data_IF_903567444971
#
_entry.id   IF_903567444971
#
_cell.length_a   1.000
_cell.length_b   1.000
_cell.length_c   1.000
_cell.angle_alpha   90.00
_cell.angle_beta   90.00
_cell.angle_gamma   90.00
#
_symmetry.space_group_name_H-M   'P 1'
#
loop_
_entity.id
_entity.type
_entity.pdbx_description
1 polymer ?
#
# COMPACT_ATOMS: atom_id res chain seq x y z
N UNK A 1 23.68 7.45 -5.98
CA UNK A 1 22.86 7.95 -5.75
C UNK A 1 22.38 6.44 -4.59
N UNK A 2 22.20 6.16 -3.34
CA UNK A 2 21.74 5.19 -2.42
C UNK A 2 20.66 5.62 -1.88
N UNK A 3 19.51 5.37 -2.05
CA UNK A 3 18.39 5.10 -1.64
C UNK A 3 17.84 4.40 -0.49
N UNK A 4 17.18 5.10 0.77
CA UNK A 4 16.93 4.30 2.09
C UNK A 4 15.37 3.78 1.58
N UNK A 5 15.05 2.32 1.68
CA UNK A 5 13.93 1.67 1.63
C UNK A 5 13.33 1.33 2.66
N UNK A 6 12.28 1.51 2.90
CA UNK A 6 10.97 1.32 4.11
C UNK A 6 9.72 0.58 3.41
N UNK A 7 9.37 -0.79 3.51
CA UNK A 7 8.00 -1.33 2.94
C UNK A 7 7.16 -1.88 4.02
N UNK A 8 6.01 -2.07 4.18
CA UNK A 8 5.36 -2.63 5.16
C UNK A 8 3.66 -3.37 4.61
N UNK A 9 3.91 -4.71 4.66
CA UNK A 9 2.87 -5.69 3.77
C UNK A 9 2.31 -6.34 4.84
N UNK A 10 0.76 -6.06 4.92
CA UNK A 10 -0.07 -6.88 5.57
C UNK A 10 -0.43 -8.25 5.13
N UNK A 11 -0.11 -8.95 6.42
CA UNK A 11 -0.64 -10.33 6.65
C UNK A 11 -1.67 -10.37 6.98
N UNK A 12 -2.80 -11.22 6.28
CA UNK A 12 -4.04 -11.49 6.59
C UNK A 12 -4.46 -13.12 7.08
N UNK A 13 -3.40 -13.75 7.04
CA UNK A 13 -3.71 -14.88 7.88
C UNK A 13 -3.15 -15.50 8.46
N UNK A 14 -3.05 -16.68 9.21
CA UNK A 14 -2.38 -17.51 10.19
C UNK A 14 -1.05 -18.55 9.14
N UNK A 15 -1.90 -18.70 7.79
CA UNK A 15 -0.93 -19.84 7.34
C UNK A 15 -0.13 -18.68 6.40
N UNK A 16 -0.11 -17.65 5.48
CA UNK A 16 0.72 -16.56 5.19
C UNK A 16 1.91 -16.44 6.36
N UNK A 17 1.40 -15.88 7.65
CA UNK A 17 2.53 -15.75 8.99
C UNK A 17 3.17 -17.17 8.66
N UNK A 18 2.98 -18.29 8.88
CA UNK A 18 3.44 -19.51 8.99
C UNK A 18 4.56 -19.17 7.46
N UNK A 19 4.35 -18.93 6.45
CA UNK A 19 5.27 -18.91 5.41
C UNK A 19 6.19 -17.96 5.38
N UNK A 20 5.88 -17.00 6.12
CA UNK A 20 6.63 -15.46 5.73
C UNK A 20 7.79 -16.30 7.21
N UNK A 21 7.60 -16.59 8.18
CA UNK A 21 7.71 -17.44 9.52
C UNK A 21 9.03 -18.48 8.73
N UNK A 22 8.71 -19.32 7.98
CA UNK A 22 9.52 -20.20 7.25
C UNK A 22 10.51 -19.53 6.38
N UNK A 23 10.39 -18.50 6.02
CA UNK A 23 11.22 -17.79 5.06
C UNK A 23 12.08 -16.71 6.08
N UNK A 24 11.59 -16.45 7.14
CA UNK A 24 12.66 -14.95 8.16
C UNK A 24 13.72 -15.86 8.75
N UNK A 25 12.95 -17.59 9.05
CA UNK A 25 13.95 -18.47 10.01
C UNK A 25 14.43 -19.47 9.17
N UNK A 26 14.73 -19.36 7.66
CA UNK A 26 15.54 -19.72 6.82
C UNK A 26 14.60 -21.85 7.04
N UNK A 27 13.66 -22.05 7.19
CA UNK A 27 13.40 -23.32 7.72
C UNK A 27 13.46 -24.27 6.79
N UNK A 28 13.26 -23.51 5.26
CA UNK A 28 13.54 -24.47 4.30
C UNK A 28 14.58 -24.83 3.45
N UNK A 29 14.64 -26.43 2.74
CA UNK A 29 15.80 -26.74 2.48
C UNK A 29 16.02 -26.35 1.00
N UNK A 30 15.43 -25.36 0.36
CA UNK A 30 15.59 -24.98 -0.51
C UNK A 30 14.82 -23.70 -1.01
N UNK A 31 15.06 -22.68 -1.27
CA UNK A 31 14.45 -21.50 -1.99
C UNK A 31 14.31 -21.10 -3.42
N UNK A 32 13.17 -22.12 -4.38
CA UNK A 32 12.91 -21.88 -5.66
C UNK A 32 12.25 -20.34 -5.89
N UNK A 33 11.72 -20.12 -4.79
CA UNK A 33 11.30 -18.88 -5.63
C UNK A 33 12.44 -17.24 -5.46
N UNK A 34 13.31 -17.37 -4.72
CA UNK A 34 14.75 -16.47 -4.02
C UNK A 34 15.78 -17.24 -4.73
N UNK A 35 16.71 -17.67 -6.06
CA UNK A 35 17.48 -17.99 -5.53
C UNK A 35 18.57 -17.47 -5.35
N UNK A 36 18.74 -16.00 -4.74
CA UNK A 36 19.90 -15.32 -4.33
C UNK A 36 20.18 -15.71 -3.24
N UNK A 37 19.59 -16.22 -2.00
CA UNK A 37 19.71 -17.09 -0.86
C UNK A 37 20.55 -17.98 -0.89
N UNK A 38 21.48 -17.80 -0.24
CA UNK A 38 22.56 -18.66 -0.22
C UNK A 38 22.86 -19.42 1.19
N UNK A 39 22.22 -20.55 1.24
CA UNK A 39 21.89 -21.25 2.74
C UNK A 39 23.37 -21.29 3.24
N UNK A 40 24.34 -21.37 2.83
CA UNK A 40 25.68 -21.46 3.68
C UNK A 40 26.11 -20.37 4.32
N UNK A 41 25.93 -19.43 4.00
CA UNK A 41 25.95 -17.94 4.48
C UNK A 41 25.00 -17.36 5.32
N UNK A 42 23.76 -18.11 6.05
CA UNK A 42 22.54 -17.82 7.01
C UNK A 42 23.44 -17.85 8.65
N UNK A 43 24.11 -18.26 8.49
CA UNK A 43 24.75 -17.89 10.01
C UNK A 43 25.33 -16.60 10.41
N UNK A 44 25.51 -15.94 9.27
CA UNK A 44 25.76 -14.68 9.10
C UNK A 44 24.54 -13.79 9.54
N UNK A 45 23.22 -13.93 9.55
CA UNK A 45 21.98 -13.47 9.89
C UNK A 45 22.35 -13.49 11.09
N UNK A 46 21.35 -11.68 11.56
CA UNK A 46 21.54 -11.66 12.85
C UNK A 46 19.75 -11.27 13.47
N UNK A 47 19.97 -12.26 14.34
CA UNK A 47 18.56 -12.05 14.87
C UNK A 47 18.18 -10.82 16.12
N UNK A 48 17.28 -9.71 15.82
CA UNK A 48 17.47 -8.31 16.38
C UNK A 48 16.50 -8.24 17.40
N UNK A 49 15.39 -9.64 17.11
CA UNK A 49 14.59 -9.66 18.15
C UNK A 49 14.20 -11.41 17.62
N UNK A 50 14.78 -12.08 18.89
CA UNK A 50 14.75 -13.38 18.73
C UNK A 50 13.32 -14.01 18.68
N UNK A 51 13.01 -15.18 18.70
CA UNK A 51 11.77 -15.68 18.27
C UNK A 51 12.13 -17.45 18.51
N UNK A 52 12.11 -17.83 19.74
CA UNK A 52 12.42 -19.58 19.51
C UNK A 52 11.40 -20.56 19.25
N UNK A 53 10.27 -20.03 19.43
CA UNK A 53 8.96 -20.69 18.52
C UNK A 53 8.63 -20.34 17.13
N UNK A 54 7.67 -21.35 16.75
CA UNK A 54 7.01 -21.02 15.30
C UNK A 54 6.24 -19.61 15.51
N UNK A 55 5.93 -18.91 14.10
CA UNK A 55 5.55 -17.55 14.05
C UNK A 55 4.03 -18.12 14.81
N UNK A 56 3.41 -18.83 14.22
CA UNK A 56 1.86 -18.94 14.68
C UNK A 56 1.61 -19.18 16.63
N UNK A 57 2.61 -20.09 16.78
CA UNK A 57 3.14 -20.11 18.51
C UNK A 57 3.27 -18.47 19.23
N UNK A 58 3.80 -17.77 18.59
CA UNK A 58 4.23 -16.75 19.00
C UNK A 58 2.94 -15.84 18.90
N UNK A 59 2.62 -15.63 18.00
CA UNK A 59 1.07 -15.36 17.56
C UNK A 59 0.62 -15.53 18.97
N UNK A 60 0.04 -16.11 19.21
CA UNK A 60 -1.21 -17.00 20.16
C UNK A 60 -0.67 -16.47 21.45
N UNK A 61 1.02 -16.46 21.65
CA UNK A 61 1.75 -15.84 22.75
C UNK A 61 1.09 -14.21 22.76
N UNK A 62 1.33 -13.34 22.19
CA UNK A 62 1.68 -12.43 22.13
C UNK A 62 -0.30 -11.70 21.74
N UNK A 63 -0.84 -12.62 21.86
CA UNK A 63 -2.47 -12.26 21.39
C UNK A 63 -3.13 -13.13 22.19
N UNK A 64 -2.55 -13.66 23.71
CA UNK A 64 -3.08 -14.32 24.78
C UNK A 64 -4.20 -13.41 25.24
N UNK A 65 -4.08 -12.60 25.41
CA UNK A 65 -5.36 -12.02 26.01
C UNK A 65 -6.64 -11.42 25.14
N UNK A 66 -5.94 -11.11 24.33
CA UNK A 66 -7.44 -11.02 22.93
C UNK A 66 -8.09 -12.88 22.53
N UNK A 67 -7.25 -13.60 22.62
CA UNK A 67 -7.93 -14.83 22.53
C UNK A 67 -9.02 -14.83 23.97
N UNK A 68 -8.35 -14.32 25.15
CA UNK A 68 -9.45 -14.77 26.58
C UNK A 68 -10.31 -13.98 26.11
N UNK A 69 -10.63 -12.92 25.87
CA UNK A 69 -11.77 -12.13 25.58
C UNK A 69 -12.80 -12.39 24.50
N UNK A 70 -12.11 -12.83 23.40
CA UNK A 70 -12.73 -13.53 22.61
C UNK A 70 -13.82 -15.08 22.98
N UNK A 71 -12.89 -15.44 24.00
CA UNK A 71 -13.41 -17.16 24.04
C UNK A 71 -14.30 -16.53 24.92
N UNK A 72 -14.50 -15.52 26.19
CA UNK A 72 -15.32 -15.14 27.37
C UNK A 72 -16.34 -14.92 26.05
N UNK A 73 -16.39 -13.82 25.39
CA UNK A 73 -17.67 -13.87 24.80
C UNK A 73 -18.21 -14.35 23.54
N UNK A 74 -17.63 -15.49 23.29
CA UNK A 74 -18.21 -16.83 22.56
C UNK A 74 -19.14 -17.69 23.66
N UNK A 75 -18.90 -17.54 25.08
CA UNK A 75 -19.35 -18.40 25.87
C UNK A 75 -21.59 -18.02 26.03
N UNK A 76 -21.69 -16.63 26.03
CA UNK A 76 -22.48 -15.74 25.46
C UNK A 76 -23.02 -15.53 24.19
N UNK A 77 -22.40 -15.80 23.32
CA UNK A 77 -22.84 -15.67 21.74
C UNK A 77 -23.61 -17.20 21.49
N UNK A 78 -24.67 -16.71 20.47
CA UNK A 78 -25.73 -17.14 19.79
C UNK A 78 -24.84 -19.09 19.07
N UNK A 79 -25.51 -20.16 19.33
CA UNK A 79 -24.76 -21.22 18.72
C UNK A 79 -24.33 -20.91 17.36
N UNK A 80 -25.06 -20.56 16.29
CA UNK A 80 -24.81 -20.05 15.14
C UNK A 80 -23.90 -19.07 14.44
N UNK A 81 -23.41 -18.55 15.40
CA UNK A 81 -22.45 -17.27 15.47
C UNK A 81 -21.00 -17.65 16.08
N UNK A 82 -20.41 -18.36 16.87
CA UNK A 82 -19.89 -19.39 17.68
C UNK A 82 -18.58 -19.51 16.69
N UNK A 83 -17.72 -19.43 17.02
CA UNK A 83 -16.68 -19.32 16.17
C UNK A 83 -15.31 -19.57 17.18
N UNK A 84 -14.24 -20.49 16.89
CA UNK A 84 -13.13 -20.47 17.51
C UNK A 84 -12.28 -18.82 16.91
N UNK A 85 -11.09 -18.80 17.84
CA UNK A 85 -9.93 -17.75 17.96
C UNK A 85 -9.51 -17.85 16.52
N UNK A 86 -9.04 -18.63 15.55
CA UNK A 86 -8.43 -18.85 14.47
C UNK A 86 -9.60 -19.11 13.32
N UNK A 87 -10.87 -18.95 13.56
CA UNK A 87 -11.73 -19.19 12.99
C UNK A 87 -12.17 -18.05 12.55
N UNK A 88 -11.97 -16.65 13.38
CA UNK A 88 -12.39 -15.69 13.86
C UNK A 88 -11.19 -14.89 12.96
N UNK A 89 -10.43 -14.85 12.93
CA UNK A 89 -8.72 -14.44 12.38
C UNK A 89 -9.21 -14.77 11.33
N UNK A 90 -9.41 -15.80 10.20
CA UNK A 90 -9.09 -15.95 9.16
C UNK A 90 -10.32 -15.24 8.71
N UNK A 91 -11.39 -15.80 8.66
CA UNK A 91 -12.51 -15.14 8.17
C UNK A 91 -13.01 -13.32 8.45
N UNK A 92 -11.55 -12.63 9.36
CA UNK A 92 -11.74 -11.46 9.41
C UNK A 92 -10.81 -10.54 8.02
N UNK A 93 -11.43 -9.55 7.12
CA UNK A 93 -10.60 -8.57 6.00
C UNK A 93 -9.59 -7.96 6.45
N UNK A 94 -9.43 -8.31 8.23
CA UNK A 94 -8.37 -7.59 8.87
C UNK A 94 -6.96 -8.39 8.55
N UNK A 95 -5.87 -7.14 8.85
CA UNK A 95 -4.54 -7.90 9.11
C UNK A 95 -4.52 -8.53 10.65
N UNK A 96 -3.80 -9.70 10.90
CA UNK A 96 -3.47 -10.05 11.49
C UNK A 96 -1.90 -9.99 12.51
N UNK A 97 -1.20 -9.77 11.34
CA UNK A 97 0.24 -8.89 11.17
C UNK A 97 0.66 -7.75 10.21
N UNK A 98 1.46 -7.22 10.57
CA UNK A 98 1.84 -6.39 9.45
C UNK A 98 3.79 -6.76 9.29
N UNK A 99 4.57 -7.64 8.29
CA UNK A 99 5.86 -7.49 7.88
C UNK A 99 6.22 -6.22 7.08
N UNK A 100 7.07 -5.85 7.78
CA UNK A 100 8.12 -4.68 7.94
C UNK A 100 9.29 -4.96 6.79
N UNK A 101 10.02 -3.97 6.03
CA UNK A 101 11.29 -4.45 5.33
C UNK A 101 11.92 -3.00 5.05
N UNK A 102 12.83 -3.16 5.62
CA UNK A 102 13.92 -1.87 5.84
C UNK A 102 15.51 -2.63 5.10
N UNK A 103 15.31 -1.48 4.25
CA UNK A 103 16.84 -2.10 3.14
C UNK A 103 17.77 -0.65 2.87
N UNK A 104 18.28 -0.61 1.88
CA UNK A 104 18.65 0.30 0.83
C UNK A 104 19.36 -0.28 -0.46
N UNK A 105 19.67 0.85 -1.40
CA UNK A 105 20.61 0.49 -2.37
C UNK A 105 21.64 -0.37 -2.33
N UNK A 106 22.01 -1.59 -3.23
CA UNK A 106 22.95 -2.11 -2.98
C UNK A 106 24.73 -1.55 -2.71
N UNK A 107 24.41 -0.31 -3.41
CA UNK A 107 25.81 0.53 -3.65
C UNK A 107 26.12 1.09 -2.06
N UNK A 108 24.69 0.94 -1.15
CA UNK A 108 25.13 1.74 -0.06
C UNK A 108 26.00 0.66 0.96
N UNK A 109 25.64 -0.45 0.81
CA UNK A 109 26.15 -1.94 1.54
C UNK A 109 27.51 -1.68 1.28
N UNK A 110 27.68 -1.69 0.06
CA UNK A 110 29.24 -2.04 -0.23
C UNK A 110 30.67 -1.18 0.16
N UNK A 111 31.35 -1.63 0.75
CA UNK A 111 32.37 -1.44 1.62
C UNK A 111 32.26 -1.04 3.16
N UNK A 112 30.46 -1.46 3.60
CA UNK A 112 30.49 -0.82 5.03
C UNK A 112 30.75 -2.11 6.09
N UNK A 113 31.67 -2.28 7.06
CA UNK A 113 31.73 -3.08 8.10
C UNK A 113 30.59 -3.60 8.48
N UNK A 114 30.68 -5.12 9.30
CA UNK A 114 29.38 -5.70 9.72
C UNK A 114 28.81 -4.43 11.15
N UNK A 115 29.48 -4.12 11.49
CA UNK A 115 29.97 -2.81 12.66
C UNK A 115 28.78 -1.47 12.74
N UNK A 116 28.84 -1.52 11.43
CA UNK A 116 28.16 -0.26 10.48
C UNK A 116 26.89 -0.31 10.26
N UNK A 117 26.63 -1.83 9.74
CA UNK A 117 25.23 -2.66 9.04
C UNK A 117 24.63 -2.69 10.45
N UNK A 118 25.46 -3.54 11.58
CA UNK A 118 24.56 -3.45 12.66
C UNK A 118 23.94 -2.16 13.55
N UNK A 119 24.63 -1.04 13.50
CA UNK A 119 24.29 0.70 13.72
C UNK A 119 23.03 0.49 12.44
N UNK A 120 23.42 0.48 11.73
CA UNK A 120 22.03 0.99 10.47
C UNK A 120 20.72 0.07 10.88
N UNK A 121 21.07 -1.84 11.17
CA UNK A 121 19.94 -2.43 11.72
C UNK A 121 18.97 -1.88 13.23
N UNK A 122 20.30 -1.24 13.69
CA UNK A 122 19.23 -1.29 14.94
C UNK A 122 19.17 0.49 15.10
N UNK A 123 19.29 1.50 13.60
CA UNK A 123 18.56 2.18 13.53
C UNK A 123 17.16 2.57 13.14
N UNK A 124 16.98 0.88 12.28
CA UNK A 124 15.61 0.37 11.72
C UNK A 124 14.92 0.09 12.99
N UNK A 125 15.22 -0.47 13.97
CA UNK A 125 14.38 -0.67 15.01
C UNK A 125 13.90 0.38 16.22
N UNK A 126 15.02 1.18 16.12
CA UNK A 126 14.52 2.80 16.99
C UNK A 126 13.61 3.18 16.24
N UNK A 127 13.24 3.16 14.59
CA UNK A 127 12.60 3.81 13.91
C UNK A 127 11.21 3.14 14.11
N UNK A 128 10.71 1.76 14.60
CA UNK A 128 9.65 0.78 14.77
C UNK A 128 9.37 1.28 15.69
N UNK A 129 10.14 1.62 16.93
CA UNK A 129 9.71 1.73 18.46
C UNK A 129 9.45 3.32 18.73
N UNK A 130 10.23 3.77 18.08
CA UNK A 130 10.28 5.62 18.44
C UNK A 130 9.19 6.35 17.02
N UNK A 131 9.16 6.09 16.02
CA UNK A 131 8.55 6.99 14.90
C UNK A 131 7.06 6.13 14.55
N UNK A 132 7.23 5.02 14.64
CA UNK A 132 5.90 4.06 14.27
C UNK A 132 5.30 3.69 15.42
N UNK A 133 5.78 4.23 16.39
CA UNK A 133 4.90 3.81 18.12
C UNK A 133 4.90 2.05 18.95
N UNK A 134 5.51 0.97 17.85
CA UNK A 134 5.41 -0.04 18.23
C UNK A 134 5.87 -0.47 19.14
N UNK A 135 5.64 -1.24 20.49
CA UNK A 135 5.72 -1.27 21.97
C UNK A 135 6.27 -2.65 21.74
N UNK A 136 7.56 -3.04 22.59
CA UNK A 136 8.41 -4.63 21.95
C UNK A 136 7.85 -5.25 21.83
N UNK A 137 6.70 -5.55 22.93
CA UNK A 137 6.29 -6.86 23.28
C UNK A 137 4.77 -6.86 22.06
N UNK A 138 4.90 -6.06 20.50
CA UNK A 138 4.07 -6.10 20.20
C UNK A 138 4.75 -6.49 18.94
N UNK A 139 6.54 -6.76 18.88
CA UNK A 139 6.96 -6.95 17.86
C UNK A 139 7.37 -8.76 17.77
N UNK A 140 6.50 -9.29 16.75
CA UNK A 140 7.15 -10.58 16.93
C UNK A 140 8.04 -11.40 16.79
N UNK A 141 8.88 -11.06 15.56
CA UNK A 141 10.37 -11.52 15.34
C UNK A 141 10.84 -10.49 14.01
N UNK A 142 12.37 -10.44 14.45
CA UNK A 142 12.87 -9.43 13.63
C UNK A 142 14.32 -9.93 13.18
N UNK A 143 14.49 -9.96 12.11
CA UNK A 143 16.05 -10.35 11.52
C UNK A 143 16.04 -9.95 10.52
N UNK A 144 17.68 -9.78 10.91
CA UNK A 144 18.58 -8.84 9.43
C UNK A 144 19.16 -10.57 8.37
N UNK A 145 18.62 -10.12 7.46
CA UNK A 145 19.68 -11.60 6.44
C UNK A 145 20.84 -10.15 5.85
N UNK A 146 21.32 -11.23 5.91
CA UNK A 146 23.14 -11.23 5.29
C UNK A 146 23.07 -12.32 4.20
N UNK A 147 22.51 -13.47 3.97
CA UNK A 147 22.86 -14.48 2.97
C UNK A 147 21.68 -14.33 1.95
N UNK A 148 21.64 -12.83 1.38
CA UNK A 148 21.27 -12.24 -0.17
C UNK A 148 22.24 -11.32 -0.68
N UNK A 149 21.79 -10.92 -1.75
CA UNK A 149 22.03 -9.79 -2.33
C UNK A 149 22.52 -8.98 -1.71
N UNK A 150 21.76 -8.34 -1.00
CA UNK A 150 21.44 -7.11 -0.06
C UNK A 150 21.10 -7.10 0.93
N UNK A 151 21.64 -6.88 1.95
CA UNK A 151 21.29 -6.86 3.43
C UNK A 151 20.02 -5.92 4.05
N UNK A 152 19.34 -7.01 4.05
CA UNK A 152 17.99 -6.42 5.06
C UNK A 152 17.12 -6.77 5.66
N UNK A 153 16.21 -6.11 6.29
CA UNK A 153 15.86 -6.69 8.05
C UNK A 153 13.99 -7.40 7.74
N UNK A 154 13.52 -8.29 7.92
CA UNK A 154 12.36 -8.11 8.47
C UNK A 154 11.59 -8.42 9.61
N UNK A 155 11.19 -7.49 10.00
CA UNK A 155 10.40 -7.30 11.16
C UNK A 155 8.85 -7.42 11.27
N UNK A 156 7.98 -8.64 12.01
CA UNK A 156 7.13 -9.21 12.00
C UNK A 156 6.42 -8.13 13.19
N UNK A 157 5.57 -7.49 13.21
CA UNK A 157 4.77 -6.82 14.32
C UNK A 157 3.01 -7.12 14.42
N UNK A 158 2.67 -7.59 15.57
CA UNK A 158 0.96 -7.74 16.07
C UNK A 158 0.62 -6.05 16.20
N UNK A 159 -0.14 -5.50 15.66
CA UNK A 159 -0.36 -4.16 15.79
C UNK A 159 -1.54 -4.35 16.67
N UNK A 160 -1.67 -5.20 17.58
CA UNK A 160 -2.38 -5.50 19.06
C UNK A 160 -3.17 -3.39 19.67
N UNK A 161 -4.13 -3.28 19.72
CA UNK A 161 -4.34 -2.14 20.30
C UNK A 161 -5.81 -2.52 21.53
N UNK A 162 -6.08 -1.39 22.41
CA UNK A 162 -7.22 -1.94 22.95
C UNK A 162 -8.29 -0.40 22.51
N UNK A 163 -9.29 -0.60 22.01
CA UNK A 163 -9.85 0.36 21.77
C UNK A 163 -11.32 0.25 22.28
N UNK A 164 -12.20 1.48 22.96
CA UNK A 164 -13.19 1.68 23.64
C UNK A 164 -14.28 0.87 22.34
N UNK A 165 -15.03 -0.04 22.56
CA UNK A 165 -16.11 -0.63 22.25
C UNK A 165 -17.58 0.77 22.53
N UNK A 166 -17.61 1.53 22.04
CA UNK A 166 -18.99 2.68 21.88
C UNK A 166 -20.39 1.91 22.20
N UNK A 167 -20.71 0.68 21.84
CA UNK A 167 -21.65 0.05 21.77
C UNK A 167 -21.70 -0.27 23.55
N UNK A 168 -20.96 -1.08 23.90
CA UNK A 168 -20.63 -1.28 25.63
C UNK A 168 -20.36 -0.55 26.22
N UNK A 169 -19.07 0.47 26.33
CA UNK A 169 -18.47 1.37 26.59
C UNK A 169 -17.81 1.29 27.81
N UNK A 170 -16.47 -0.49 26.51
CA UNK A 170 -16.08 -1.43 27.37
C UNK A 170 -14.52 -1.17 26.49
N UNK A 171 -13.51 -1.06 26.85
CA UNK A 171 -12.03 -1.42 26.63
C UNK A 171 -11.88 -2.92 25.62
N UNK A 172 -11.80 -3.45 24.56
CA UNK A 172 -11.62 -4.38 23.79
C UNK A 172 -10.17 -4.19 23.14
N UNK A 173 -9.41 -5.77 23.41
CA UNK A 173 -8.84 -5.98 22.35
C UNK A 173 -9.03 -6.02 20.85
N UNK A 174 -7.65 -5.52 19.53
CA UNK A 174 -7.87 -5.60 18.49
C UNK A 174 -6.93 -5.66 17.23
N UNK A 175 -6.71 -6.11 16.76
CA UNK A 175 -5.36 -6.24 15.87
C UNK A 175 -5.96 -4.94 14.26
N UNK A 176 -5.19 -3.61 14.87
CA UNK A 176 -5.20 -2.71 13.77
C UNK A 176 -4.42 -1.72 13.52
N UNK A 177 -3.56 -2.53 12.29
CA UNK A 177 -2.66 -1.58 11.30
C UNK A 177 -2.80 -0.42 11.26
N UNK A 178 -3.90 0.09 10.81
CA UNK A 178 -4.46 1.58 10.74
C UNK A 178 -3.93 2.65 11.83
N UNK A 179 -4.28 1.93 13.05
CA UNK A 179 -3.56 2.91 14.22
C UNK A 179 -1.99 3.25 14.40
N UNK A 180 -1.23 2.46 13.07
CA UNK A 180 0.23 2.88 12.81
C UNK A 180 0.17 2.99 11.70
N UNK A 181 0.10 2.93 10.68
CA UNK A 181 -0.07 3.22 8.98
C UNK A 181 -1.22 3.74 8.85
N UNK A 182 -2.16 4.56 8.62
CA UNK A 182 -3.24 4.88 8.66
C UNK A 182 -3.43 4.30 6.89
N UNK A 183 -3.11 5.34 6.15
CA UNK A 183 -2.82 5.21 4.48
C UNK A 183 -2.03 5.20 3.75
N UNK A 184 -2.02 5.55 2.48
CA UNK A 184 -0.56 5.33 1.69
C UNK A 184 0.11 7.01 1.86
N UNK A 185 -0.67 7.94 2.28
CA UNK A 185 -0.27 8.94 2.24
C UNK A 185 0.89 9.16 3.56
N UNK A 186 0.25 8.34 4.71
CA UNK A 186 0.77 8.57 6.18
C UNK A 186 1.81 7.35 6.10
N UNK A 187 2.14 6.76 4.98
CA UNK A 187 3.04 5.38 4.59
C UNK A 187 4.04 6.10 3.78
N UNK A 188 4.19 7.53 3.14
CA UNK A 188 5.05 8.00 2.67
C UNK A 188 5.47 8.97 3.25
N UNK A 189 5.14 9.51 4.36
CA UNK A 189 5.81 10.94 5.33
C UNK A 189 6.14 9.81 6.55
N UNK A 190 6.05 8.41 6.57
CA UNK A 190 6.31 7.40 7.62
C UNK A 190 8.14 6.97 6.91
N UNK A 191 7.85 7.09 5.48
CA UNK A 191 9.22 7.07 4.48
C UNK A 191 10.36 8.22 4.41
N UNK A 192 9.73 9.25 4.99
CA UNK A 192 10.29 10.60 4.87
C UNK A 192 10.77 10.50 6.11
N UNK A 193 10.51 10.15 7.31
CA UNK A 193 10.60 10.10 8.36
C UNK A 193 12.11 9.04 8.72
N UNK A 194 12.09 8.08 8.07
CA UNK A 194 12.87 6.63 7.92
C UNK A 194 13.93 7.24 7.47
N UNK A 195 14.07 8.01 6.04
CA UNK A 195 14.93 8.28 5.71
C UNK A 195 15.78 9.67 6.75
N UNK A 196 14.90 10.20 6.95
CA UNK A 196 15.78 11.68 7.88
C UNK A 196 16.52 11.07 9.18
N UNK A 197 15.75 9.53 9.92
CA UNK A 197 16.14 8.89 11.27
C UNK A 197 17.83 8.47 10.66
N UNK A 198 17.82 8.17 9.47
CA UNK A 198 19.16 7.06 9.03
C UNK A 198 19.84 8.18 9.08
N UNK A 199 19.71 9.53 8.27
CA UNK A 199 20.61 10.69 8.11
C UNK A 199 21.30 11.35 9.50
N UNK A 200 19.98 11.23 10.38
CA UNK A 200 20.36 11.97 11.41
C UNK A 200 21.34 10.91 12.35
N UNK A 201 21.65 9.50 12.43
CA UNK A 201 22.23 8.73 12.69
C UNK A 201 24.10 8.51 11.79
N UNK A 202 23.71 9.44 10.68
CA UNK A 202 24.78 9.97 9.58
C UNK A 202 25.04 8.77 8.37
N UNK A 203 23.80 8.07 8.57
CA UNK A 203 23.57 7.32 6.98
C UNK A 203 23.54 8.44 5.75
N UNK A 204 24.43 8.28 4.85
CA UNK A 204 24.17 9.43 3.75
C UNK A 204 23.26 8.29 2.74
N UNK A 205 22.11 8.87 3.28
CA UNK A 205 20.66 8.11 1.94
C UNK A 205 19.82 8.69 1.67
N UNK A 206 19.34 8.96 0.70
CA UNK A 206 18.41 9.64 -0.21
C UNK A 206 16.93 9.21 0.05
N UNK A 207 15.84 9.51 -0.04
CA UNK A 207 14.25 9.32 -0.25
C UNK A 207 13.96 8.70 -1.31
N UNK A 208 13.40 7.74 -1.94
CA UNK A 208 12.82 7.39 -2.85
C UNK A 208 11.90 8.36 -3.88
N UNK A 209 11.82 8.64 -4.77
CA UNK A 209 10.93 9.27 -5.69
C UNK A 209 9.46 9.13 -4.81
N UNK A 210 8.87 10.34 -4.11
CA UNK A 210 7.49 9.95 -3.77
C UNK A 210 6.11 10.02 -4.83
N UNK A 211 5.62 8.81 -4.32
CA UNK A 211 4.41 8.23 -5.23
C UNK A 211 4.47 7.89 -6.24
N UNK A 212 5.76 7.00 -6.62
CA UNK A 212 5.87 6.06 -7.24
C UNK A 212 5.31 4.76 -7.48
N UNK A 213 4.45 4.28 -8.52
CA UNK A 213 3.37 3.46 -8.28
C UNK A 213 4.16 2.45 -8.97
N UNK A 214 5.73 1.75 -8.73
CA UNK A 214 6.58 0.87 -9.00
C UNK A 214 6.09 -0.15 -8.05
N UNK A 215 4.97 -0.09 -8.06
CA UNK A 215 4.26 -0.89 -6.86
C UNK A 215 3.91 -2.20 -7.76
N UNK A 216 3.77 -2.54 -9.20
CA UNK A 216 3.25 -3.53 -9.96
C UNK A 216 3.85 -4.03 -10.71
N UNK A 217 5.49 -4.28 -10.42
CA UNK A 217 6.39 -4.80 -10.93
C UNK A 217 6.44 -5.71 -9.80
N UNK A 218 6.38 -7.31 -9.18
CA UNK A 218 6.49 -8.02 -8.40
C UNK A 218 8.16 -8.47 -8.58
N UNK A 219 8.58 -8.42 -7.37
CA UNK A 219 10.13 -8.41 -7.14
C UNK A 219 10.16 -9.28 -8.37
N UNK A 220 9.43 -10.86 -8.76
CA UNK A 220 9.98 -11.72 -9.80
C UNK A 220 10.40 -10.88 -11.19
N UNK A 221 9.42 -10.26 -11.64
CA UNK A 221 9.32 -9.85 -12.72
C UNK A 221 10.49 -8.49 -13.03
N UNK A 222 11.10 -7.42 -12.09
CA UNK A 222 11.88 -6.97 -12.32
C UNK A 222 13.05 -7.40 -12.12
N UNK A 223 12.97 -8.35 -10.94
CA UNK A 223 14.31 -9.09 -11.27
C UNK A 223 14.67 -10.27 -12.41
N UNK A 224 13.76 -10.16 -13.43
CA UNK A 224 14.14 -10.84 -14.47
C UNK A 224 14.12 -10.05 -15.53
N UNK A 225 13.81 -9.09 -15.42
CA UNK A 225 14.37 -7.88 -16.39
C UNK A 225 15.76 -7.52 -16.45
N UNK A 226 16.02 -7.17 -14.92
CA UNK A 226 17.42 -6.33 -14.38
C UNK A 226 18.72 -7.41 -14.93
N UNK A 227 17.78 -8.84 -14.53
CA UNK A 227 18.85 -9.87 -14.66
C UNK A 227 19.19 -10.40 -16.35
N UNK A 228 18.68 -9.77 -16.84
CA UNK A 228 18.78 -10.35 -18.32
C UNK A 228 19.48 -9.11 -19.08
N UNK A 229 19.05 -8.01 -18.73
CA UNK A 229 19.80 -7.03 -18.77
C UNK A 229 21.22 -6.99 -19.05
N UNK A 230 21.64 -7.14 -17.70
CA UNK A 230 22.73 -7.53 -16.97
C UNK A 230 23.63 -8.58 -17.64
N UNK A 231 23.10 -9.91 -17.85
CA UNK A 231 23.47 -10.79 -18.76
C UNK A 231 23.76 -10.25 -20.12
N UNK A 232 23.59 -9.64 -20.86
CA UNK A 232 23.55 -8.99 -22.37
C UNK A 232 24.46 -8.06 -21.85
N UNK A 233 24.44 -7.10 -20.99
CA UNK A 233 25.74 -6.33 -20.93
C UNK A 233 27.02 -6.70 -20.49
N UNK A 234 27.04 -7.95 -19.79
CA UNK A 234 28.36 -8.47 -19.13
C UNK A 234 29.06 -9.39 -20.22
N UNK A 235 27.63 -10.11 -21.47
CA UNK A 235 28.31 -10.95 -22.62
C UNK A 235 28.82 -10.20 -23.54
N UNK A 236 28.36 -9.02 -23.84
CA UNK A 236 28.93 -7.80 -24.59
C UNK A 236 30.06 -6.79 -24.33
N UNK A 237 30.04 -6.86 -23.14
CA UNK A 237 31.36 -6.43 -22.24
C UNK A 237 32.57 -7.77 -22.81
N UNK A 238 32.47 -8.68 -22.45
CA UNK A 238 33.26 -10.08 -22.10
C UNK A 238 33.63 -10.37 -23.72
N UNK A 239 32.88 -9.49 -24.82
CA UNK A 239 32.99 -9.97 -25.96
C UNK A 239 33.92 -8.88 -26.48
N UNK A 240 33.28 -7.57 -26.41
CA UNK A 240 34.63 -6.64 -26.22
C UNK A 240 35.83 -6.96 -25.95
N UNK A 241 35.90 -7.17 -24.85
CA UNK A 241 37.33 -7.53 -24.20
C UNK A 241 38.49 -8.66 -24.93
N UNK A 242 38.07 -9.53 -25.29
CA UNK A 242 38.58 -10.60 -25.85
C UNK A 242 38.72 -9.65 -27.25
N UNK A 243 37.68 -9.22 -28.06
CA UNK A 243 38.24 -8.20 -29.04
C UNK A 243 39.59 -7.28 -29.19
N UNK A 244 39.31 -6.61 -27.90
CA UNK A 244 40.73 -5.96 -27.49
C UNK A 244 41.98 -6.70 -27.22
N UNK A 245 42.40 -7.42 -26.53
CA UNK A 245 43.16 -8.35 -26.20
C UNK A 245 43.38 -9.22 -27.75
N UNK A 246 42.71 -9.62 -28.76
CA UNK A 246 43.37 -10.02 -30.14
C UNK A 246 43.89 -8.95 -30.74
N UNK A 247 43.30 -7.58 -30.41
CA UNK A 247 43.81 -6.55 -31.36
C UNK A 247 45.23 -6.18 -30.71
N UNK A 248 45.63 -5.95 -29.68
CA UNK A 248 46.97 -5.93 -28.69
C UNK A 248 47.49 -6.99 -29.08
N UNK A 249 47.48 -8.62 -29.11
CA UNK A 249 48.26 -9.38 -29.87
C UNK A 249 48.88 -9.40 -30.91
N UNK A 250 47.55 -8.79 -31.97
CA UNK A 250 48.08 -8.39 -33.23
C UNK A 250 49.15 -7.58 -33.73
N UNK A 251 48.72 -6.09 -32.96
CA UNK A 251 49.28 -5.05 -32.85
C UNK A 251 50.78 -5.40 -32.27
N UNK A 252 51.33 -6.57 -31.78
CA UNK A 252 53.06 -6.82 -30.81
C UNK A 252 53.51 -7.13 -32.03
N UNK A 253 52.94 -8.00 -33.47
CA UNK A 253 53.47 -8.45 -34.23
C UNK A 253 53.50 -7.65 -35.62
N UNK A 254 53.55 -6.32 -35.17
CA UNK A 254 53.72 -5.70 -36.30
C UNK A 254 55.08 -4.97 -36.86
N UNK A 255 55.45 -5.23 -37.61
CA UNK A 255 56.79 -4.72 -38.12
C UNK A 255 56.91 -2.81 -38.81
N UNK A 256 58.10 -2.21 -38.42
CA UNK A 256 58.13 -0.95 -38.26
C UNK A 256 58.56 -0.68 -39.88
N UNK A 257 58.10 0.32 -40.63
CA UNK A 257 58.39 0.66 -42.23
C UNK A 257 59.76 1.24 -42.32
N UNK A 258 60.42 0.38 -43.32
CA UNK A 258 61.75 0.70 -43.29
C UNK A 258 62.38 1.99 -43.89
N UNK A 259 61.92 3.04 -43.90
CA UNK A 259 61.79 4.53 -44.31
C UNK A 259 60.86 5.50 -43.67
N UNK A 260 60.29 5.27 -42.72
CA UNK A 260 58.93 6.22 -42.41
C UNK A 260 58.94 5.42 -40.72
N UNK A 261 59.25 6.75 -40.24
CA UNK A 261 59.43 7.27 -38.64
C UNK A 261 58.51 6.69 -37.89
N UNK A 262 57.37 7.18 -39.01
CA UNK A 262 55.48 7.56 -38.23
C UNK A 262 54.90 7.18 -39.24
N UNK A 263 55.06 5.70 -39.58
CA UNK A 263 54.53 5.05 -39.59
C UNK A 263 54.76 3.28 -39.36
N UNK A 264 53.49 2.82 -39.34
CA UNK A 264 53.47 0.98 -39.10
C UNK A 264 52.56 0.25 -40.24
N UNK A 265 53.82 -0.71 -40.55
CA UNK A 265 52.84 -1.74 -41.28
C UNK A 265 51.87 -2.25 -40.41
N UNK A 266 50.80 -2.51 -40.70
CA UNK A 266 49.18 -3.02 -40.17
C UNK A 266 48.92 -3.95 -40.87
N UNK A 267 48.79 -5.28 -40.40
CA UNK A 267 48.06 -6.62 -41.03
C UNK A 267 46.74 -6.01 -41.40
N UNK A 268 45.77 -6.94 -42.05
CA UNK A 268 44.66 -6.10 -42.32
C UNK A 268 43.85 -7.35 -41.77
N UNK A 269 44.31 -8.50 -40.78
CA UNK A 269 43.32 -8.65 -39.88
C UNK A 269 43.07 -7.93 -38.66
N UNK A 270 44.70 -7.64 -38.43
CA UNK A 270 44.54 -6.27 -37.24
C UNK A 270 43.44 -5.06 -37.35
N UNK A 271 43.50 -4.42 -38.72
CA UNK A 271 42.73 -3.28 -39.18
C UNK A 271 41.20 -3.56 -38.73
N UNK A 272 40.85 -4.94 -39.67
CA UNK A 272 39.46 -5.58 -39.35
C UNK A 272 38.93 -5.86 -38.53
N UNK A 273 39.97 -6.14 -37.25
CA UNK A 273 39.45 -6.32 -35.76
C UNK A 273 39.83 -5.34 -35.28
N UNK A 274 40.06 -4.18 -35.50
CA UNK A 274 40.29 -2.80 -35.15
C UNK A 274 38.75 -2.15 -35.59
N UNK A 275 38.49 -2.42 -36.05
CA UNK A 275 36.92 -2.08 -36.80
C UNK A 275 35.91 -2.74 -36.39
N UNK A 276 36.08 -4.21 -35.83
CA UNK A 276 35.33 -4.55 -35.28
C UNK A 276 34.93 -4.41 -33.52
N UNK A 277 36.22 -4.11 -32.86
CA UNK A 277 36.09 -3.45 -31.47
C UNK A 277 35.43 -2.15 -31.40
N UNK A 278 35.54 -0.97 -32.53
CA UNK A 278 35.15 0.45 -32.87
C UNK A 278 33.64 -0.27 -33.03
N UNK A 279 33.41 -1.00 -33.78
CA UNK A 279 31.57 -1.06 -34.34
C UNK A 279 31.20 -1.57 -32.74
N UNK A 280 31.65 -2.95 -31.86
CA UNK A 280 31.07 -2.83 -31.06
C UNK A 280 30.78 -2.13 -29.71
N UNK A 281 32.06 -1.22 -29.38
CA UNK A 281 32.39 -0.22 -28.90
C UNK A 281 31.02 0.30 -28.78
N UNK A 282 30.93 0.75 -30.09
CA UNK A 282 29.65 2.13 -30.58
C UNK A 282 28.63 1.61 -29.98
N UNK A 283 28.03 -0.05 -30.21
CA UNK A 283 26.96 -0.59 -29.43
C UNK A 283 26.47 -0.61 -28.31
N UNK A 284 27.71 -0.54 -27.88
CA UNK A 284 27.79 -0.70 -26.16
C UNK A 284 27.31 0.75 -25.65
N UNK A 285 27.99 1.93 -26.38
CA UNK A 285 27.63 3.46 -25.96
C UNK A 285 26.15 3.75 -26.34
N UNK A 286 25.38 2.97 -27.50
CA UNK A 286 24.11 3.17 -28.00
C UNK A 286 23.26 2.72 -27.21
N UNK A 287 23.58 1.52 -26.38
CA UNK A 287 22.93 0.44 -25.65
C UNK A 287 22.72 1.20 -24.14
N UNK A 288 24.44 1.83 -24.04
CA UNK A 288 23.92 2.52 -22.39
C UNK A 288 23.12 3.89 -23.04
N UNK A 289 22.93 4.70 -23.77
CA UNK A 289 22.56 6.15 -24.42
C UNK A 289 20.89 5.11 -24.11
N UNK A 290 20.49 4.49 -24.52
CA UNK A 290 19.39 3.94 -24.47
C UNK A 290 18.76 3.37 -23.31
N UNK A 291 19.70 2.54 -22.56
CA UNK A 291 18.69 2.40 -21.34
C UNK A 291 19.32 3.69 -20.11
N UNK A 292 19.75 4.87 -20.82
CA UNK A 292 19.84 6.24 -19.37
C UNK A 292 18.12 6.88 -20.38
N UNK A 293 17.79 6.98 -21.15
CA UNK A 293 16.96 7.37 -22.02
C UNK A 293 15.67 6.69 -21.49
N UNK A 294 15.50 5.43 -21.05
CA UNK A 294 14.64 4.69 -20.84
C UNK A 294 14.13 4.87 -19.43
N UNK A 295 15.59 4.86 -18.64
CA UNK A 295 15.36 5.06 -16.90
C UNK A 295 14.52 6.48 -17.10
N UNK A 296 14.90 7.15 -17.91
CA UNK A 296 14.27 8.95 -18.09
C UNK A 296 13.37 8.74 -17.85
N UNK A 297 12.60 8.15 -18.87
CA UNK A 297 11.26 7.70 -19.06
C UNK A 297 10.22 7.46 -18.60
N UNK A 298 10.95 6.34 -17.82
CA UNK A 298 10.27 5.89 -16.41
C UNK A 298 10.29 6.80 -15.69
N UNK A 299 11.26 7.54 -14.93
CA UNK A 299 11.19 8.77 -13.96
C UNK A 299 10.33 9.72 -14.39
N UNK A 300 10.23 10.02 -15.62
CA UNK A 300 9.28 11.14 -15.73
C UNK A 300 7.78 10.45 -16.27
N UNK A 301 7.25 9.13 -16.35
CA UNK A 301 6.31 8.47 -16.09
C UNK A 301 5.39 8.31 -14.57
N UNK A 302 6.69 8.10 -13.32
CA UNK A 302 6.32 8.03 -12.32
C UNK A 302 6.35 9.06 -11.93
N UNK A 303 6.74 10.10 -12.32
CA UNK A 303 5.93 11.76 -11.53
C UNK A 303 5.10 12.02 -11.90
N UNK A 304 4.33 11.55 -13.14
CA UNK A 304 3.36 12.02 -13.64
C UNK A 304 2.39 10.98 -13.12
N UNK A 305 2.64 9.74 -12.89
CA UNK A 305 1.23 9.13 -12.15
C UNK A 305 1.60 9.38 -10.79
N UNK A 306 3.00 9.53 -10.21
CA UNK A 306 2.37 10.84 -8.69
C UNK A 306 1.44 11.71 -8.72
N UNK A 307 1.22 12.85 -9.47
CA UNK A 307 0.37 13.93 -9.54
C UNK A 307 -0.52 13.61 -9.95
N UNK A 308 -1.11 12.51 -10.88
CA UNK A 308 -2.50 11.95 -10.95
C UNK A 308 -2.85 11.05 -9.41
N UNK A 309 -2.17 10.65 -9.21
CA UNK A 309 -2.45 9.42 -7.64
C UNK A 309 -2.65 10.98 -6.54
N UNK A 310 -2.22 11.86 -6.53
CA UNK A 310 -2.71 13.31 -5.88
C UNK A 310 -3.92 13.51 -6.06
N UNK A 311 -4.07 13.99 -7.45
CA UNK A 311 -5.37 14.38 -7.76
C UNK A 311 -6.43 13.21 -7.51
N UNK A 312 -6.29 12.02 -7.84
CA UNK A 312 -7.45 10.89 -7.10
C UNK A 312 -7.73 11.22 -5.77
N UNK A 313 -6.35 11.41 -4.93
CA UNK A 313 -6.80 11.20 -3.72
C UNK A 313 -7.38 12.36 -2.96
N UNK A 314 -6.91 13.73 -3.36
CA UNK A 314 -8.08 15.06 -3.92
C UNK A 314 -10.05 15.05 -4.16
N UNK A 315 -9.43 14.02 -5.19
CA UNK A 315 -11.16 14.22 -6.08
C UNK A 315 -11.84 13.05 -5.11
N UNK A 316 -11.33 11.74 -4.17
CA UNK A 316 -12.08 11.21 -3.26
C UNK A 316 -12.26 11.90 -2.39
N UNK A 317 -11.61 12.42 -1.51
CA UNK A 317 -11.91 13.23 -0.25
C UNK A 317 -13.02 14.16 -0.72
N UNK A 318 -13.30 14.34 -2.04
CA UNK A 318 -14.29 15.74 -2.25
C UNK A 318 -15.82 14.81 -2.72
N UNK A 319 -15.37 14.00 -3.23
CA UNK A 319 -16.88 12.61 -3.45
C UNK A 319 -17.57 12.29 -2.10
N UNK A 320 -16.45 12.15 -0.88
CA UNK A 320 -16.71 11.75 0.49
C UNK A 320 -17.57 13.00 1.15
N UNK A 321 -17.01 13.75 0.53
CA UNK A 321 -17.82 15.43 1.46
C UNK A 321 -19.05 15.53 0.80
N UNK A 322 -18.86 14.94 -0.61
CA UNK A 322 -20.21 15.31 -1.14
C UNK A 322 -21.04 14.38 -0.65
N UNK A 323 -20.79 13.15 -0.45
CA UNK A 323 -21.48 11.98 -0.34
C UNK A 323 -22.25 12.23 1.41
N UNK A 324 -21.56 12.77 2.41
CA UNK A 324 -21.96 13.39 3.64
C UNK A 324 -22.90 14.56 3.20
N UNK A 325 -22.53 15.21 2.27
CA UNK A 325 -23.84 16.43 2.15
C UNK A 325 -24.71 16.13 1.73
N UNK A 326 -24.88 15.48 0.84
CA UNK A 326 -25.83 14.37 0.43
C UNK A 326 -26.85 13.83 1.84
N UNK A 327 -26.33 12.89 1.98
CA UNK A 327 -26.83 12.44 3.31
C UNK A 327 -27.36 13.24 4.31
N UNK A 328 -26.91 14.42 4.33
CA UNK A 328 -27.62 15.42 5.46
C UNK A 328 -28.95 16.55 4.75
N UNK A 329 -28.51 16.36 3.24
CA UNK A 329 -29.72 16.68 2.34
C UNK A 329 -30.87 16.15 2.31
N UNK A 330 -30.81 14.62 2.50
CA UNK A 330 -31.49 14.00 2.57
C UNK A 330 -32.65 13.83 3.76
N UNK A 331 -31.60 13.81 4.86
CA UNK A 331 -32.71 14.33 5.84
C UNK A 331 -33.15 15.07 6.30
N UNK A 332 -32.71 16.32 5.86
CA UNK A 332 -33.82 17.73 5.84
C UNK A 332 -34.99 17.11 5.05
N UNK A 333 -34.90 16.80 3.86
CA UNK A 333 -35.91 16.74 2.93
C UNK A 333 -36.66 15.47 3.64
N UNK A 334 -36.44 14.53 4.47
CA UNK A 334 -37.09 13.96 5.10
C UNK A 334 -38.18 14.59 6.05
N UNK A 335 -37.02 15.55 7.22
CA UNK A 335 -37.77 16.35 7.89
C UNK A 335 -38.97 17.41 7.16
N UNK A 336 -38.68 18.06 6.10
CA UNK A 336 -39.23 18.75 5.43
C UNK A 336 -41.24 17.68 4.77
N UNK A 337 -40.48 16.84 4.68
CA UNK A 337 -41.77 15.89 4.43
C UNK A 337 -42.82 15.86 5.23
N UNK A 338 -42.35 14.81 6.58
CA UNK A 338 -43.22 14.94 7.82
C UNK A 338 -43.92 16.46 8.01
N UNK A 339 -42.92 17.36 7.96
CA UNK A 339 -43.60 18.86 8.20
C UNK A 339 -44.97 19.12 7.29
N UNK A 340 -44.63 18.85 6.00
CA UNK A 340 -45.70 18.95 5.02
C UNK A 340 -46.89 17.85 5.64
N UNK A 341 -46.78 16.70 5.86
CA UNK A 341 -47.79 15.90 6.48
C UNK A 341 -48.51 15.99 7.50
N UNK A 342 -47.78 16.94 8.20
CA UNK A 342 -48.56 17.28 9.77
C UNK A 342 -49.03 18.40 9.45
N UNK A 343 -48.59 19.30 8.42
CA UNK A 343 -49.49 20.39 8.13
C UNK A 343 -50.73 20.25 7.20
N UNK A 344 -50.43 19.47 6.64
CA UNK A 344 -51.93 18.91 6.13
C UNK A 344 -53.02 18.31 6.34
N UNK A 345 -52.62 17.27 7.50
CA UNK A 345 -53.66 16.76 8.59
C UNK A 345 -54.07 17.87 9.48
N UNK A 346 -53.43 19.07 9.16
CA UNK A 346 -54.09 20.47 10.34
C UNK A 346 -55.24 21.05 9.55
N UNK A 347 -54.47 20.88 8.19
CA UNK A 347 -55.51 21.60 7.02
C UNK A 347 -56.69 20.52 6.98
N UNK A 348 -57.10 19.75 6.40
CA UNK A 348 -58.23 18.34 6.52
C UNK A 348 -59.00 18.55 7.74
N UNK A 349 -58.08 18.63 9.14
CA UNK A 349 -58.83 19.28 10.51
C UNK A 349 -59.50 20.20 10.49
N UNK A 350 -59.07 21.43 9.94
CA UNK A 350 -59.48 22.18 10.26
C UNK A 350 -61.23 22.54 8.98
N UNK A 351 -60.84 22.18 7.93
CA UNK A 351 -62.07 22.12 7.05
C UNK A 351 -63.07 21.11 7.16
N UNK A 352 -62.72 19.80 7.77
CA UNK A 352 -63.58 19.03 8.58
C UNK A 352 -64.48 20.10 9.83
N UNK A 353 -63.59 20.44 10.93
CA UNK A 353 -64.42 21.66 11.84
C UNK A 353 -65.45 22.76 10.86
N UNK A 354 -65.21 22.99 10.20
CA UNK A 354 -65.67 24.44 9.28
C UNK A 354 -66.83 23.80 9.03
N UNK A 355 -66.99 22.08 8.47
CA UNK A 355 -68.32 21.46 7.28
C UNK A 355 -69.19 21.52 8.57
N UNK A 356 -68.40 20.80 9.58
CA UNK A 356 -69.01 20.60 11.25
C UNK A 356 -70.15 22.09 11.79
N UNK A 357 -69.59 23.21 11.62
CA UNK A 357 -70.02 24.49 11.96
C UNK A 357 -70.68 24.81 11.05
N UNK A 358 -71.00 24.21 9.43
CA UNK A 358 -71.83 24.46 8.74
C UNK A 358 -73.17 23.94 8.76
N UNK A 359 -72.98 22.54 9.54
CA UNK A 359 -74.22 21.55 9.53
C UNK A 359 -74.42 21.93 10.70
N UNK A 360 -74.43 22.75 11.51
CA UNK A 360 -74.42 22.72 13.27
C UNK A 360 -75.24 24.48 13.12
N UNK A 361 -75.30 24.90 12.45
CA UNK A 361 -76.00 26.43 12.10
C UNK A 361 -76.43 26.40 10.48
N UNK A 362 -77.16 25.16 10.39
CA UNK A 362 -78.35 24.82 9.46
C UNK A 362 -77.64 26.15 7.84
N UNK A 363 -76.92 26.11 7.60
CA UNK A 363 -76.36 26.94 6.30
C UNK A 363 -76.98 25.97 5.32
N UNK A 364 -77.29 26.95 4.23
CA UNK A 364 -77.80 26.46 3.24
C UNK A 364 -77.11 26.20 2.36
N UNK A 365 -77.39 24.79 1.72
CA UNK A 365 -76.58 23.70 1.09
C UNK A 365 -75.57 24.08 0.07
N UNK A 366 -76.12 25.28 -0.59
CA UNK A 366 -75.89 26.53 -1.50
C UNK A 366 -74.40 26.96 -1.12
N UNK A 367 -74.35 27.10 -0.15
CA UNK A 367 -73.09 28.28 0.49
C UNK A 367 -72.28 27.14 0.88
N UNK A 368 -72.54 26.23 1.42
CA UNK A 368 -71.52 24.83 1.65
C UNK A 368 -70.88 24.81 0.23
N UNK A 369 -71.47 24.50 -0.50
CA UNK A 369 -71.08 23.96 -2.00
C UNK A 369 -69.79 25.37 -2.46
N UNK A 370 -70.77 26.83 -2.52
CA UNK A 370 -69.49 27.45 -2.61
C UNK A 370 -68.19 27.66 -1.97
N UNK A 371 -68.45 27.74 -0.83
CA UNK A 371 -67.49 27.82 0.26
C UNK A 371 -66.63 26.22 -0.40
N UNK A 372 -66.88 25.53 -0.48
CA UNK A 372 -65.79 24.27 -0.85
C UNK A 372 -65.55 24.50 -2.58
N UNK A 373 -66.05 25.57 -2.86
CA UNK A 373 -65.19 25.56 -4.81
C UNK A 373 -64.26 26.59 -4.53
N UNK A 374 -64.37 27.62 -3.74
CA UNK A 374 -63.56 28.86 -3.59
C UNK A 374 -62.55 28.36 -2.72
N UNK A 375 -62.94 27.64 -1.82
CA UNK A 375 -61.73 26.89 -0.90
C UNK A 375 -61.16 25.88 -1.69
N UNK A 376 -61.00 25.32 -2.31
CA UNK A 376 -60.53 24.19 -3.72
C UNK A 376 -59.91 25.07 -5.06
N UNK A 377 -60.21 26.40 -4.96
CA UNK A 377 -59.69 27.41 -6.21
C UNK A 377 -58.29 28.15 -5.51
N UNK A 378 -58.41 27.92 -4.13
CA UNK A 378 -57.29 28.79 -3.72
C UNK A 378 -56.19 27.85 -2.93
N UNK A 379 -56.49 26.89 -2.46
CA UNK A 379 -55.57 25.67 -1.92
C UNK A 379 -54.79 24.60 -2.98
N UNK A 380 -53.57 24.46 -3.60
CA UNK A 380 -53.00 23.91 -4.65
C UNK A 380 -53.69 22.40 -4.97
N UNK A 381 -53.91 21.90 -5.35
CA UNK A 381 -54.57 20.41 -6.10
C UNK A 381 -53.45 19.11 -5.21
N UNK A 382 -52.05 19.54 -5.13
CA UNK A 382 -50.79 18.68 -4.72
C UNK A 382 -51.08 18.75 -3.27
N UNK A 383 -51.23 19.28 -2.56
CA UNK A 383 -51.94 19.71 -0.77
C UNK A 383 -53.18 18.50 -0.54
N UNK A 384 -54.06 18.37 -1.42
CA UNK A 384 -55.24 16.95 -1.43
C UNK A 384 -54.54 15.72 -1.42
N UNK A 385 -54.66 15.20 -0.44
CA UNK A 385 -54.34 13.57 -0.72
C UNK A 385 -55.53 12.90 -1.50
N UNK A 386 -55.52 12.56 -2.61
CA UNK A 386 -56.28 11.33 -3.72
C UNK A 386 -57.13 10.78 -2.78
N UNK A 387 -57.95 11.28 -2.18
CA UNK A 387 -59.16 10.11 -1.88
C UNK A 387 -60.38 9.99 -2.67
N UNK A 388 -60.18 9.36 -3.87
CA UNK A 388 -61.30 9.12 -4.71
C UNK A 388 -61.90 10.00 -5.52
N UNK A 389 -61.20 9.30 -6.82
CA UNK A 389 -61.79 10.51 -8.30
C UNK A 389 -63.12 10.03 -8.46
N UNK A 390 -63.66 8.68 -7.54
CA UNK A 390 -65.31 7.83 -7.80
C UNK A 390 -66.12 8.71 -7.62
N UNK A 391 -66.18 9.62 -6.15
CA UNK A 391 -67.49 10.16 -5.70
C UNK A 391 -68.04 11.37 -6.08
N UNK A 392 -67.62 12.09 -7.04
CA UNK A 392 -68.35 13.32 -7.58
C UNK A 392 -68.49 13.20 -9.12
N UNK A 393 -69.37 12.21 -9.22
CA UNK A 393 -70.37 12.25 -10.77
C UNK A 393 -71.99 11.54 -10.32
N UNK A 394 -72.46 12.90 -9.08
CA UNK A 394 -73.89 13.08 -9.54
C UNK A 394 -74.09 14.53 -9.50
#
# INVERSE_FOLDING_TARGET
MNYAIFRSEPIYTLNDLTQIGSHNKREKKAYNSNPDIKLELTKNNIELVPLDSKYVKGFHELTKEYKLEHDERMKTEREDRKRTYSQMLDRSKNVVADEMIFTASPGFFKGLKNKDIKKWADTCMEFVYNDLGYKKEQVLHATLHMDEKTPHIHCVVIPLVKKLDKRTNTERYTISKKQYIRDKIHLSELQDKYCERLNAKGFELERGLKGSNVENLSVKEYKKITSNLEKELTKKESNLEKSINNLEEQLKTNKSVLFDKDSVKVKKEALDCMNQVIKDAKKIEEMQSRMESTFKSMNNFSVTLSETSKENVSLNREVDNLKLRNKNLESQIGGLKETIDYLQAIIEAIIEFVYQLFHNFDIPKFEEKQFRNEFHEHIPSRLYKNKDKDDFEL
#
